data_IF_247446849984
#
_entry.id   IF_247446849984
#
_cell.length_a   1.000
_cell.length_b   1.000
_cell.length_c   1.000
_cell.angle_alpha   90.00
_cell.angle_beta   90.00
_cell.angle_gamma   90.00
#
_symmetry.space_group_name_H-M   'P 1'
#
loop_
_entity.id
_entity.type
_entity.pdbx_description
1 polymer ?
#
# COMPACT_ATOMS: atom_id res chain seq x y z
N UNK A 1 -3.89 18.05 -24.06
CA UNK A 1 -5.05 18.31 -23.10
C UNK A 1 -4.85 18.65 -21.90
N UNK A 2 -5.01 20.02 -21.18
CA UNK A 2 -4.81 20.09 -19.66
C UNK A 2 -5.11 18.90 -18.85
N UNK A 3 -4.55 18.51 -17.79
CA UNK A 3 -4.31 17.75 -16.85
C UNK A 3 -4.89 18.66 -15.57
N UNK A 4 -4.54 19.46 -15.78
CA UNK A 4 -4.53 20.71 -14.57
C UNK A 4 -6.26 21.50 -14.78
N UNK A 5 -6.48 21.69 -13.40
CA UNK A 5 -8.00 22.49 -12.87
C UNK A 5 -7.08 24.17 -13.09
N UNK A 6 -8.30 24.94 -13.23
CA UNK A 6 -7.70 26.83 -13.88
C UNK A 6 -7.39 27.11 -12.43
N UNK A 7 -7.18 26.37 -11.12
CA UNK A 7 -6.39 27.12 -10.21
C UNK A 7 -4.75 26.19 -10.06
N UNK A 8 -4.50 25.40 -11.09
CA UNK A 8 -3.34 24.53 -11.28
C UNK A 8 -3.19 23.40 -10.54
N UNK A 9 -4.48 22.91 -9.78
CA UNK A 9 -4.36 21.56 -9.30
C UNK A 9 -4.41 20.53 -10.45
N UNK A 10 -3.99 19.48 -10.03
CA UNK A 10 -4.12 18.48 -10.68
C UNK A 10 -5.48 17.57 -10.97
N UNK A 11 -5.89 17.27 -12.04
CA UNK A 11 -7.19 16.86 -12.47
C UNK A 11 -6.84 15.42 -12.47
N UNK A 12 -7.19 15.25 -11.17
CA UNK A 12 -6.83 13.11 -10.82
C UNK A 12 -8.12 12.89 -11.32
N UNK A 13 -9.03 12.78 -11.63
CA UNK A 13 -10.00 12.29 -12.72
C UNK A 13 -9.73 12.12 -13.84
N UNK A 14 -9.52 13.26 -14.68
CA UNK A 14 -8.69 12.77 -15.70
C UNK A 14 -7.58 11.99 -16.20
N UNK A 15 -7.17 12.40 -14.82
CA UNK A 15 -5.23 11.43 -15.37
C UNK A 15 -5.91 10.09 -15.06
N UNK A 16 -6.38 9.55 -14.33
CA UNK A 16 -7.45 8.60 -13.88
C UNK A 16 -7.72 7.78 -15.31
N UNK A 17 -8.65 8.18 -16.04
CA UNK A 17 -8.99 8.18 -16.71
C UNK A 17 -8.21 7.59 -17.90
N UNK A 18 -7.31 8.55 -18.08
CA UNK A 18 -6.01 7.84 -18.88
C UNK A 18 -5.84 6.82 -18.76
N UNK A 19 -4.71 7.06 -17.94
CA UNK A 19 -3.88 5.92 -17.34
C UNK A 19 -4.66 4.38 -17.05
N UNK A 20 -6.16 4.42 -16.82
CA UNK A 20 -6.59 3.45 -16.77
C UNK A 20 -6.73 2.70 -18.11
N UNK A 21 -7.04 3.65 -19.35
CA UNK A 21 -7.05 3.27 -20.45
C UNK A 21 -6.27 2.69 -21.34
N UNK A 22 -4.76 3.56 -20.82
CA UNK A 22 -3.91 2.97 -21.55
C UNK A 22 -2.12 2.85 -20.39
N UNK A 23 -2.20 1.70 -20.80
CA UNK A 23 -1.31 0.67 -20.20
C UNK A 23 0.47 1.39 -20.30
N UNK A 24 0.64 2.26 -21.61
CA UNK A 24 1.85 2.98 -21.79
C UNK A 24 1.89 4.10 -20.98
N UNK A 25 0.85 4.67 -20.96
CA UNK A 25 0.63 6.19 -19.95
C UNK A 25 0.84 5.78 -18.23
N UNK A 26 0.62 4.46 -18.17
CA UNK A 26 0.55 4.39 -16.80
C UNK A 26 1.66 3.51 -16.47
N UNK A 27 2.45 3.03 -17.49
CA UNK A 27 3.53 2.58 -16.86
C UNK A 27 4.57 4.01 -17.06
N UNK A 28 4.36 4.43 -18.16
CA UNK A 28 5.07 5.87 -17.82
C UNK A 28 4.89 7.03 -16.48
N UNK A 29 3.81 6.68 -16.06
CA UNK A 29 3.85 7.71 -14.88
C UNK A 29 4.00 7.02 -13.58
N UNK A 30 4.31 5.56 -13.72
CA UNK A 30 4.58 5.15 -12.17
C UNK A 30 5.96 5.10 -12.49
N UNK A 31 6.92 4.83 -13.67
CA UNK A 31 8.15 4.91 -13.61
C UNK A 31 8.30 6.74 -13.30
N UNK A 32 8.07 7.76 -13.70
CA UNK A 32 8.77 9.15 -13.04
C UNK A 32 8.10 9.45 -11.33
N UNK A 33 6.89 8.65 -10.93
CA UNK A 33 6.34 8.98 -9.93
C UNK A 33 7.23 7.98 -8.51
N UNK A 34 7.21 6.32 -8.88
CA UNK A 34 7.83 5.99 -7.96
C UNK A 34 8.87 6.10 -7.56
N UNK A 35 9.93 6.71 -7.82
CA UNK A 35 11.46 6.73 -7.48
C UNK A 35 11.05 8.66 -6.60
N UNK A 36 10.40 9.23 -6.83
CA UNK A 36 9.61 10.75 -6.29
C UNK A 36 9.47 9.65 -4.94
N UNK A 37 8.08 9.53 -4.79
CA UNK A 37 7.20 8.65 -3.92
C UNK A 37 8.49 8.22 -2.84
N UNK A 38 9.37 7.28 -3.35
CA UNK A 38 10.52 6.35 -2.66
C UNK A 38 11.43 7.42 -1.97
N UNK A 39 11.70 8.44 -2.56
CA UNK A 39 12.46 9.47 -2.02
C UNK A 39 11.70 9.87 -0.35
N UNK A 40 10.62 10.68 -0.68
CA UNK A 40 9.62 11.19 0.12
C UNK A 40 9.85 10.53 1.26
N UNK A 41 9.06 9.16 1.05
CA UNK A 41 9.02 8.32 2.83
C UNK A 41 10.17 8.05 3.38
N UNK A 42 11.44 7.73 2.37
CA UNK A 42 12.60 7.69 2.86
C UNK A 42 12.89 9.24 3.66
N UNK A 43 12.88 9.99 3.40
CA UNK A 43 13.35 11.33 3.67
C UNK A 43 12.67 11.54 4.98
N UNK A 44 10.94 11.00 5.19
CA UNK A 44 10.33 11.61 6.13
C UNK A 44 10.56 10.24 7.55
N UNK A 45 10.87 8.98 6.89
CA UNK A 45 11.29 8.13 8.07
C UNK A 45 12.91 8.73 8.24
N UNK A 46 13.68 8.95 7.89
CA UNK A 46 15.01 9.93 8.18
C UNK A 46 14.75 10.64 9.72
N UNK A 47 13.81 11.53 8.93
CA UNK A 47 13.32 12.74 9.73
C UNK A 47 12.89 12.16 10.89
N UNK A 48 11.80 10.87 11.35
CA UNK A 48 11.36 10.93 12.31
C UNK A 48 12.66 10.21 13.28
N UNK A 49 13.63 9.41 12.39
CA UNK A 49 14.39 8.44 13.35
C UNK A 49 15.25 9.90 14.13
N UNK A 50 15.61 11.12 13.70
CA UNK A 50 16.42 11.87 13.49
C UNK A 50 15.65 12.64 14.88
N UNK A 51 14.35 12.89 15.13
CA UNK A 51 13.52 12.95 15.76
C UNK A 51 13.28 12.36 17.15
N UNK A 52 13.58 11.62 17.24
CA UNK A 52 13.67 10.11 18.34
C UNK A 52 12.54 9.36 18.39
N UNK A 53 11.49 9.24 16.84
CA UNK A 53 10.72 8.30 17.33
C UNK A 53 11.34 6.99 17.32
N UNK A 54 10.79 6.12 18.08
CA UNK A 54 10.75 5.05 18.39
C UNK A 54 10.62 3.84 17.08
N UNK A 55 9.53 4.16 16.39
CA UNK A 55 8.77 3.44 15.37
C UNK A 55 8.00 4.30 13.98
N UNK A 56 8.10 3.71 13.27
CA UNK A 56 7.31 4.47 12.06
C UNK A 56 6.61 3.40 11.18
N UNK A 57 5.25 3.89 10.40
CA UNK A 57 4.60 3.12 9.91
C UNK A 57 4.46 3.41 8.51
N UNK A 58 4.52 3.10 7.47
CA UNK A 58 4.50 3.26 5.72
C UNK A 58 3.91 2.21 4.91
N UNK A 59 2.68 3.20 4.74
CA UNK A 59 1.65 1.83 3.94
C UNK A 59 1.58 2.32 2.38
N UNK A 60 2.64 1.29 2.20
CA UNK A 60 2.75 0.77 0.74
C UNK A 60 2.02 -0.29 -0.12
N UNK A 61 0.52 0.06 -0.74
CA UNK A 61 -0.12 -0.91 -1.65
C UNK A 61 0.67 -1.56 -2.32
N UNK A 62 1.87 -1.32 -3.08
CA UNK A 62 2.63 -1.80 -4.33
C UNK A 62 3.87 -1.78 -3.83
N UNK A 63 3.91 -2.26 -2.70
CA UNK A 63 5.23 -2.32 -1.87
C UNK A 63 6.10 -3.98 -2.32
N UNK A 64 5.66 -5.16 -2.78
CA UNK A 64 6.44 -5.75 -3.04
C UNK A 64 6.54 -5.48 -4.89
N UNK A 65 5.59 -5.07 -5.48
CA UNK A 65 5.44 -4.87 -6.67
C UNK A 65 6.76 -3.78 -7.45
N UNK A 66 7.37 -2.81 -6.14
CA UNK A 66 8.32 -1.93 -6.50
C UNK A 66 9.31 -2.22 -5.98
N UNK A 67 9.63 -3.53 -5.38
CA UNK A 67 10.88 -4.06 -4.80
C UNK A 67 11.14 -2.95 -3.79
N UNK A 68 10.43 -2.62 -2.69
CA UNK A 68 10.76 -1.64 -1.76
C UNK A 68 10.50 -1.96 -0.15
N UNK A 69 10.48 -3.52 0.05
CA UNK A 69 10.51 -4.07 1.12
C UNK A 69 11.82 -4.23 1.67
N UNK A 70 13.04 -4.55 1.13
CA UNK A 70 13.87 -4.32 1.34
C UNK A 70 14.35 -3.33 2.14
N UNK A 71 13.81 -2.55 2.37
CA UNK A 71 13.84 -0.95 2.98
C UNK A 71 13.29 -0.82 4.01
N UNK A 72 12.64 -1.63 4.69
CA UNK A 72 11.79 -2.30 6.27
C UNK A 72 12.32 -3.42 6.57
N UNK A 73 12.52 -3.28 8.35
CA UNK A 73 13.07 -4.01 9.34
C UNK A 73 11.57 -4.65 9.45
N UNK A 74 10.54 -4.80 9.17
CA UNK A 74 9.16 -5.48 9.25
C UNK A 74 8.40 -4.97 8.25
N UNK A 75 7.74 -6.26 7.72
CA UNK A 75 6.40 -5.90 6.65
C UNK A 75 5.88 -6.78 7.21
N UNK A 76 4.50 -6.46 7.48
CA UNK A 76 3.17 -6.56 8.34
C UNK A 76 2.07 -6.35 6.60
N UNK A 77 1.46 -7.69 6.01
CA UNK A 77 0.66 -7.70 5.48
C UNK A 77 -0.58 -7.42 6.12
N UNK A 78 -1.45 -6.97 5.75
CA UNK A 78 -3.18 -6.69 5.89
C UNK A 78 -4.02 -7.30 4.85
N UNK A 79 -4.31 -8.69 5.33
CA UNK A 79 -5.07 -9.64 4.11
C UNK A 79 -6.33 -10.06 4.35
N UNK A 80 -6.79 -10.20 3.54
CA UNK A 80 -8.30 -10.56 3.18
C UNK A 80 -8.61 -11.56 2.20
N UNK A 81 -9.81 -12.24 2.26
CA UNK A 81 -10.09 -13.15 0.69
C UNK A 81 -10.46 -12.54 0.19
N UNK A 82 -10.08 -12.97 -1.48
CA UNK A 82 -10.44 -12.70 -2.72
C UNK A 82 -12.19 -11.75 -2.84
N UNK A 83 -12.90 -13.12 -2.54
CA UNK A 83 -14.56 -12.16 -2.09
C UNK A 83 -14.50 -10.77 -0.99
N UNK A 84 -14.18 -11.14 0.11
CA UNK A 84 -14.12 -9.75 0.96
C UNK A 84 -13.61 -8.09 -0.17
N UNK A 85 -12.34 -8.72 -0.30
CA UNK A 85 -11.69 -7.40 -1.04
C UNK A 85 -12.74 -6.92 -2.58
N UNK A 86 -13.40 -7.85 -3.42
CA UNK A 86 -14.15 -7.80 -4.41
C UNK A 86 -15.19 -7.30 -3.40
N UNK A 87 -16.07 -7.02 -2.61
CA UNK A 87 -17.15 -6.44 -2.06
C UNK A 87 -16.69 -5.51 -1.50
N UNK A 88 -15.89 -5.30 -0.55
CA UNK A 88 -15.40 -3.67 -0.43
C UNK A 88 -15.09 -2.79 -1.29
N UNK A 89 -14.71 -3.05 -2.50
CA UNK A 89 -14.33 -2.48 -3.37
C UNK A 89 -15.78 -1.74 -4.35
N UNK A 90 -16.06 -2.64 -4.23
CA UNK A 90 -17.41 -2.74 -5.19
C UNK A 90 -18.64 -1.47 -4.16
N UNK A 91 -18.59 -1.84 -2.59
CA UNK A 91 -19.42 -0.68 -1.93
C UNK A 91 -18.23 0.46 -2.18
N UNK A 92 -17.54 0.66 -2.18
CA UNK A 92 -16.73 2.01 -2.83
C UNK A 92 -16.68 2.68 -4.04
N UNK A 93 -18.49 1.99 -4.77
CA UNK A 93 -18.35 2.58 -6.42
C UNK A 93 -17.61 2.21 -7.29
N UNK A 94 -17.01 1.23 -7.14
CA UNK A 94 -15.62 0.58 -8.29
C UNK A 94 -16.57 -0.65 -8.90
N UNK A 95 -16.56 -0.03 -10.49
CA UNK A 95 -17.19 -1.47 -11.24
C UNK A 95 -15.98 -2.43 -11.48
N UNK A 96 -16.99 -3.57 -11.91
CA UNK A 96 -16.05 -4.95 -11.92
C UNK A 96 -14.73 -5.18 -13.06
N UNK A 97 -14.89 -3.87 -13.99
CA UNK A 97 -13.55 -3.92 -14.68
C UNK A 97 -12.30 -3.52 -14.04
N UNK A 98 -12.62 -2.50 -13.23
CA UNK A 98 -11.82 -1.82 -12.86
C UNK A 98 -11.34 -2.54 -11.60
N UNK A 99 -12.18 -3.19 -10.67
CA UNK A 99 -11.58 -3.99 -9.84
C UNK A 99 -10.69 -5.43 -10.20
N UNK A 100 -11.02 -6.00 -11.08
CA UNK A 100 -10.49 -7.49 -11.75
C UNK A 100 -9.05 -6.21 -12.90
N UNK A 101 -9.02 -5.15 -12.82
CA UNK A 101 -7.94 -4.54 -13.61
C UNK A 101 -6.92 -4.35 -12.47
N UNK A 102 -7.33 -3.84 -11.46
CA UNK A 102 -6.35 -3.54 -10.18
C UNK A 102 -6.11 -4.80 -9.40
N UNK A 103 -6.97 -5.79 -9.31
CA UNK A 103 -6.51 -7.11 -8.85
C UNK A 103 -5.04 -7.55 -9.18
N UNK A 104 -5.37 -7.48 -10.68
CA UNK A 104 -4.52 -8.66 -11.64
C UNK A 104 -3.05 -7.91 -11.50
N UNK A 105 -3.31 -6.53 -11.28
CA UNK A 105 -2.18 -6.07 -11.61
C UNK A 105 -1.37 -6.12 -10.28
N UNK A 106 -1.32 -6.43 -9.32
CA UNK A 106 -1.03 -6.61 -7.94
C UNK A 106 -0.54 -8.17 -7.91
N UNK A 107 0.70 -8.25 -6.86
CA UNK A 107 0.76 -9.92 -6.74
C UNK A 107 -0.47 -9.94 -5.55
N UNK A 108 -0.45 -11.49 -5.82
CA UNK A 108 -2.29 -12.21 -5.24
C UNK A 108 -1.75 -12.25 -3.79
N UNK A 109 -2.56 -12.30 -3.15
CA UNK A 109 -2.93 -11.94 -1.26
C UNK A 109 -2.08 -13.14 -0.69
N UNK A 110 -2.25 -14.29 -1.36
CA UNK A 110 -1.12 -15.52 -0.64
C UNK A 110 0.02 -15.21 -0.84
N UNK A 111 0.77 -14.88 -2.02
CA UNK A 111 1.94 -14.18 -2.43
C UNK A 111 2.37 -12.98 -1.49
N UNK A 112 1.74 -11.95 -1.25
CA UNK A 112 1.79 -11.31 -0.20
C UNK A 112 2.14 -11.78 1.52
N UNK A 113 1.05 -12.60 1.91
CA UNK A 113 0.89 -13.40 2.93
C UNK A 113 2.41 -13.78 2.86
N UNK A 114 2.87 -14.69 1.99
CA UNK A 114 4.28 -15.80 2.25
C UNK A 114 5.69 -14.38 2.61
N UNK A 115 5.08 -13.78 1.79
CA UNK A 115 6.62 -12.52 1.71
C UNK A 115 6.61 -11.92 3.09
N UNK A 116 5.93 -11.74 3.68
CA UNK A 116 5.65 -10.86 5.08
C UNK A 116 6.21 -11.35 6.23
N UNK A 117 6.64 -10.54 7.00
CA UNK A 117 7.45 -11.06 8.28
C UNK A 117 5.70 -11.18 8.90
N UNK A 118 4.75 -10.42 9.19
CA UNK A 118 3.85 -10.58 10.01
C UNK A 118 2.53 -10.77 8.74
N UNK A 119 1.42 -11.15 9.34
CA UNK A 119 -0.23 -11.19 8.50
C UNK A 119 -1.13 -10.91 9.58
N UNK A 120 -2.00 -9.91 9.20
CA UNK A 120 -3.02 -9.84 10.04
C UNK A 120 -4.52 -9.79 9.06
N UNK A 121 -4.86 -10.97 9.65
CA UNK A 121 -6.57 -11.17 9.12
C UNK A 121 -7.64 -10.22 9.31
N UNK A 122 -8.07 -9.53 8.55
CA UNK A 122 -9.36 -8.69 8.17
C UNK A 122 -10.49 -9.09 7.93
N UNK A 123 -10.24 -10.24 7.75
CA UNK A 123 -12.20 -11.03 7.51
C UNK A 123 -12.59 -11.22 8.76
N UNK A 124 -12.69 -10.19 9.61
CA UNK A 124 -12.91 -10.44 10.79
C UNK A 124 -13.71 -9.10 11.15
N UNK A 125 -14.12 -9.31 12.63
CA UNK A 125 -14.69 -8.43 12.96
C UNK A 125 -13.59 -7.15 13.29
N UNK A 126 -13.77 -6.01 13.46
CA UNK A 126 -13.10 -4.79 13.87
C UNK A 126 -12.22 -4.87 15.50
N UNK A 127 -12.59 -5.78 16.39
CA UNK A 127 -11.73 -5.78 17.26
C UNK A 127 -11.53 -6.96 17.59
N UNK A 128 -11.07 -7.88 16.61
CA UNK A 128 -10.60 -9.10 16.55
C UNK A 128 -8.67 -8.35 15.59
N UNK A 129 -9.23 -7.59 14.59
CA UNK A 129 -7.94 -7.14 13.76
C UNK A 129 -7.20 -6.31 14.74
N UNK A 130 -8.21 -5.58 15.83
CA UNK A 130 -6.99 -4.28 16.36
C UNK A 130 -6.07 -5.15 17.48
N UNK A 131 -6.97 -6.50 17.77
CA UNK A 131 -6.50 -7.55 18.93
C UNK A 131 -5.21 -7.86 18.18
N UNK A 132 -4.93 -8.41 16.87
CA UNK A 132 -4.50 -9.04 15.97
C UNK A 132 -2.66 -7.97 16.23
N UNK A 133 -3.66 -6.87 15.96
CA UNK A 133 -2.31 -5.78 15.54
C UNK A 133 -1.40 -5.20 17.17
N UNK A 134 -2.11 -5.45 18.18
CA UNK A 134 -1.61 -5.37 19.12
C UNK A 134 -0.87 -6.42 19.74
N UNK A 135 -1.22 -7.99 19.14
CA UNK A 135 -0.40 -9.39 19.54
C UNK A 135 1.05 -8.76 18.26
N UNK A 136 0.84 -8.54 17.18
CA UNK A 136 1.97 -8.15 16.10
C UNK A 136 2.98 -7.00 16.64
N UNK A 137 2.38 -5.80 17.26
CA UNK A 137 3.28 -5.14 17.68
C UNK A 137 3.98 -5.42 18.83
N UNK A 138 3.43 -6.24 19.73
CA UNK A 138 4.50 -6.79 21.00
C UNK A 138 5.23 -8.01 20.63
N UNK A 139 5.08 -8.59 19.36
CA UNK A 139 5.99 -9.46 18.72
C UNK A 139 7.44 -8.12 18.34
N UNK A 140 6.63 -7.42 17.66
CA UNK A 140 7.66 -6.44 17.08
C UNK A 140 8.87 -6.04 18.46
N UNK A 141 8.31 -5.38 18.95
CA UNK A 141 8.80 -4.31 20.32
C UNK A 141 9.41 -5.70 21.16
N UNK A 142 9.18 -6.70 21.23
CA UNK A 142 10.13 -7.65 21.98
C UNK A 142 11.13 -8.07 20.94
N UNK A 143 11.36 -8.49 19.83
CA UNK A 143 12.18 -8.89 19.21
C UNK A 143 13.11 -7.77 18.67
N UNK A 144 13.08 -6.26 19.44
CA UNK A 144 13.65 -5.25 19.05
C UNK A 144 14.57 -4.74 20.15
N UNK A 145 13.76 -5.46 21.29
CA UNK A 145 14.48 -5.33 22.84
C UNK A 145 15.47 -6.46 22.96
N UNK A 146 16.02 -7.31 22.29
CA UNK A 146 16.06 -9.01 22.24
C UNK A 146 17.64 -8.79 21.52
N UNK A 147 17.48 -7.60 20.25
CA UNK A 147 18.23 -8.03 19.51
C UNK A 147 19.58 -6.74 20.00
#
# INVERSE_FOLDING_TARGET
ASFFSPDGSLDRGKLASRIFTDATSRKWLNQLMHPMIRQQWSQDVCQLKETGHKACVVVIPLLFETDAQSAFDTVICMACSSLTQKVRLEKRGWNQEHIESRIASQWSMPRKMNASHHVIWTDCAQHATQDQCHLVLQQIWKADRDA
#
